data_IF_967292165687
#
_entry.id   IF_967292165687
#
_cell.length_a   1.000
_cell.length_b   1.000
_cell.length_c   1.000
_cell.angle_alpha   90.00
_cell.angle_beta   90.00
_cell.angle_gamma   90.00
#
_symmetry.space_group_name_H-M   'P 1'
#
loop_
_entity.id
_entity.type
_entity.pdbx_description
1 polymer ?
#
# COMPACT_ATOMS: atom_id res chain seq x y z
N UNK A 1 30.39 10.76 0.06
CA UNK A 1 28.56 11.29 -0.19
C UNK A 1 27.72 10.41 -0.14
N UNK A 2 26.66 10.18 0.48
CA UNK A 2 25.63 9.43 0.80
C UNK A 2 24.42 9.91 -0.34
N UNK A 3 23.99 8.78 -1.22
CA UNK A 3 23.13 9.23 -2.10
C UNK A 3 21.52 9.02 -1.56
N UNK A 4 20.98 9.92 -1.72
CA UNK A 4 19.54 10.39 -0.79
C UNK A 4 18.89 9.54 -1.90
N UNK A 5 17.76 8.86 -1.68
CA UNK A 5 16.79 8.34 -2.63
C UNK A 5 15.28 7.58 -1.91
N UNK A 6 14.20 7.36 -2.82
CA UNK A 6 13.29 6.91 -2.12
C UNK A 6 13.25 4.97 -2.50
N UNK A 7 13.00 4.21 -2.55
CA UNK A 7 12.74 3.27 -3.01
C UNK A 7 11.19 2.56 -2.59
N UNK A 8 10.69 2.29 -3.56
CA UNK A 8 9.10 1.79 -3.45
C UNK A 8 9.29 0.46 -3.42
N UNK A 9 9.26 -0.26 -2.27
CA UNK A 9 9.32 -1.60 -1.92
C UNK A 9 7.47 -2.40 -1.48
N UNK A 10 7.77 -3.74 -1.67
CA UNK A 10 6.59 -4.47 -0.32
C UNK A 10 7.16 -4.37 0.39
N UNK A 11 5.66 -4.45 1.56
CA UNK A 11 6.26 -4.64 3.06
C UNK A 11 6.77 -5.55 3.42
N UNK A 12 6.62 -6.84 2.45
CA UNK A 12 7.39 -8.27 2.79
C UNK A 12 9.02 -8.45 3.35
N UNK A 13 9.83 -7.16 2.72
CA UNK A 13 10.42 -7.69 2.81
C UNK A 13 12.24 -7.33 3.84
N UNK A 14 12.91 -8.20 4.25
CA UNK A 14 14.36 -8.22 3.99
C UNK A 14 14.80 -6.53 3.86
N UNK A 15 14.67 -5.78 2.88
CA UNK A 15 15.09 -4.35 2.65
C UNK A 15 14.84 -3.30 3.66
N UNK A 16 14.49 -3.88 4.82
CA UNK A 16 14.55 -2.73 5.83
C UNK A 16 16.13 -2.72 6.43
N UNK A 17 16.58 -3.84 6.46
CA UNK A 17 18.42 -3.81 6.71
C UNK A 17 19.13 -3.60 5.81
N UNK A 18 18.74 -2.99 4.42
CA UNK A 18 19.22 -2.42 3.25
C UNK A 18 18.92 -0.77 3.82
N UNK A 19 18.04 -0.26 4.20
CA UNK A 19 17.52 1.21 4.84
C UNK A 19 18.45 1.43 5.58
N UNK A 20 18.16 0.55 6.79
CA UNK A 20 19.16 0.53 7.87
C UNK A 20 20.80 1.01 7.48
N UNK A 21 21.40 0.38 6.54
CA UNK A 21 22.80 0.21 5.88
C UNK A 21 22.89 1.50 5.35
N UNK A 22 22.01 2.69 4.93
CA UNK A 22 22.42 3.38 3.70
C UNK A 22 21.52 4.50 4.61
N UNK A 23 22.27 5.43 5.07
CA UNK A 23 21.54 6.60 5.95
C UNK A 23 21.33 7.43 4.56
N UNK A 24 19.99 7.58 4.59
CA UNK A 24 19.19 8.80 3.41
C UNK A 24 18.34 8.02 2.22
N UNK A 25 18.29 6.89 2.85
CA UNK A 25 17.14 6.27 1.75
C UNK A 25 15.75 5.82 2.56
N UNK A 26 14.85 6.50 2.12
CA UNK A 26 13.47 6.66 2.27
C UNK A 26 12.62 5.12 1.63
N UNK A 27 11.65 4.41 2.27
CA UNK A 27 10.78 2.92 2.20
C UNK A 27 9.94 3.74 2.12
N UNK A 28 9.50 3.59 0.36
CA UNK A 28 8.54 3.74 0.08
C UNK A 28 7.38 2.60 0.48
N UNK A 29 6.39 2.22 0.86
CA UNK A 29 5.40 1.13 1.06
C UNK A 29 4.24 0.99 -0.07
N UNK A 30 4.19 -0.13 -0.60
CA UNK A 30 2.92 -0.27 -1.67
C UNK A 30 1.06 -1.02 -0.60
N UNK A 31 0.64 0.19 -1.25
CA UNK A 31 -0.79 0.04 -0.91
C UNK A 31 -1.54 -0.91 -1.81
N UNK A 32 -1.02 -1.74 -2.63
CA UNK A 32 -1.57 -2.91 -3.31
C UNK A 32 -1.17 -3.87 -2.26
N UNK A 33 0.00 -4.06 -1.44
CA UNK A 33 0.06 -4.80 -0.85
C UNK A 33 -1.15 -4.90 0.85
N UNK A 34 -1.05 -3.67 1.00
CA UNK A 34 -2.37 -3.57 2.23
C UNK A 34 -3.60 -4.05 1.56
N UNK A 35 -4.20 -3.29 0.75
CA UNK A 35 -5.39 -4.26 -0.01
C UNK A 35 -5.45 -5.91 0.31
N UNK A 36 -4.34 -6.29 -0.40
CA UNK A 36 -4.33 -7.79 -0.35
C UNK A 36 -4.56 -8.65 1.13
N UNK A 37 -3.88 -7.61 2.78
CA UNK A 37 -4.14 -8.21 3.10
C UNK A 37 -5.21 -8.18 4.05
N UNK A 38 -6.04 -7.63 3.42
CA UNK A 38 -7.20 -7.02 4.05
C UNK A 38 -7.97 -8.49 3.37
N UNK A 39 -8.00 -8.42 2.19
CA UNK A 39 -9.00 -9.92 0.92
C UNK A 39 -8.27 -11.47 1.79
N UNK A 40 -7.18 -10.94 1.98
CA UNK A 40 -6.42 -12.53 2.49
C UNK A 40 -7.49 -13.03 3.96
N UNK A 41 -7.32 -11.45 4.71
CA UNK A 41 -8.28 -11.69 5.81
C UNK A 41 -9.90 -12.14 5.83
N UNK A 42 -10.12 -11.26 4.65
CA UNK A 42 -11.41 -11.91 4.49
C UNK A 42 -11.94 -13.71 3.81
N UNK A 43 -10.88 -13.92 2.76
CA UNK A 43 -10.54 -15.31 2.40
C UNK A 43 -11.12 -15.75 3.56
N UNK A 44 -9.90 -15.50 4.76
CA UNK A 44 -9.88 -16.74 6.34
C UNK A 44 -11.50 -16.34 6.61
N UNK A 45 -12.13 -15.30 6.55
CA UNK A 45 -13.26 -14.78 7.57
C UNK A 45 -14.21 -14.01 6.35
N UNK A 46 -14.86 -15.31 5.89
CA UNK A 46 -16.23 -14.77 4.81
C UNK A 46 -16.98 -14.46 5.57
N UNK A 47 -17.55 -14.05 6.87
CA UNK A 47 -18.47 -13.66 7.86
C UNK A 47 -18.48 -12.32 8.20
N UNK A 48 -17.12 -11.72 7.65
CA UNK A 48 -16.80 -10.51 7.80
C UNK A 48 -16.44 -9.08 6.08
N UNK A 49 -17.78 -9.66 5.66
CA UNK A 49 -17.43 -9.22 4.52
C UNK A 49 -17.48 -7.30 5.01
N UNK A 50 -18.65 -7.06 5.49
CA UNK A 50 -18.55 -5.51 6.01
C UNK A 50 -17.55 -4.70 6.30
N UNK A 51 -17.09 -5.87 7.29
CA UNK A 51 -15.85 -5.17 8.15
C UNK A 51 -14.66 -4.89 6.81
N UNK A 52 -14.62 -6.37 6.01
CA UNK A 52 -13.44 -6.04 4.92
C UNK A 52 -13.91 -4.90 3.50
N UNK A 53 -15.33 -4.45 3.21
CA UNK A 53 -15.95 -3.92 2.55
C UNK A 53 -15.42 -2.43 3.07
N UNK A 54 -15.60 -1.64 4.37
CA UNK A 54 -14.74 -0.75 4.95
C UNK A 54 -13.47 -0.21 4.19
N UNK A 55 -12.47 -1.15 4.45
CA UNK A 55 -11.50 -1.16 4.08
C UNK A 55 -11.03 -1.11 2.41
N UNK A 56 -11.61 -2.30 2.21
CA UNK A 56 -11.32 -2.41 0.28
C UNK A 56 -11.96 -0.41 -0.58
N UNK A 57 -13.28 -0.18 0.21
CA UNK A 57 -14.04 1.12 -0.08
C UNK A 57 -12.83 1.94 0.11
N UNK A 58 -12.12 1.92 1.19
CA UNK A 58 -11.56 3.27 1.93
C UNK A 58 -10.49 2.68 1.13
N UNK A 59 -9.18 2.48 0.64
CA UNK A 59 -8.37 1.93 -0.29
C UNK A 59 -8.57 2.62 -1.93
N UNK A 60 -9.77 1.97 -2.02
CA UNK A 60 -10.35 2.52 -3.44
C UNK A 60 -10.25 3.75 -3.44
N UNK A 61 -11.01 4.41 -2.29
CA UNK A 61 -11.17 5.74 -2.55
C UNK A 61 -9.75 6.58 -2.61
N UNK A 62 -8.69 5.90 -1.81
CA UNK A 62 -7.94 6.71 -1.63
C UNK A 62 -6.93 6.61 -2.87
N UNK A 63 -7.04 5.58 -3.72
CA UNK A 63 -6.43 5.72 -5.15
C UNK A 63 -6.85 6.39 -6.08
N UNK A 64 -8.19 7.05 -5.90
CA UNK A 64 -9.43 7.90 -6.60
C UNK A 64 -8.59 9.69 -6.72
N UNK A 65 -8.35 9.66 -5.30
CA UNK A 65 -7.80 10.84 -4.88
C UNK A 65 -6.50 11.06 -4.93
N UNK A 66 -5.26 9.93 -5.19
CA UNK A 66 -4.38 10.25 -5.38
C UNK A 66 -3.53 9.43 -6.39
N UNK A 67 -4.58 9.23 -7.40
CA UNK A 67 -4.09 8.64 -8.59
C UNK A 67 -3.10 8.93 -9.74
N UNK A 68 -2.57 10.63 -9.88
CA UNK A 68 -1.76 11.12 -10.37
C UNK A 68 -0.93 11.67 -9.52
N UNK A 69 0.54 12.57 -9.80
CA UNK A 69 1.06 13.86 -9.19
C UNK A 69 0.14 15.13 -9.02
N UNK A 70 -0.32 15.20 -9.86
CA UNK A 70 -1.72 15.94 -10.02
C UNK A 70 -2.82 16.26 -9.05
N UNK A 71 -3.43 15.08 -8.81
CA UNK A 71 -3.88 14.97 -8.10
C UNK A 71 -3.71 14.83 -6.65
N UNK A 72 -3.07 14.36 -6.05
CA UNK A 72 -2.27 13.90 -4.73
C UNK A 72 -1.89 15.70 -4.58
N UNK A 73 -1.33 16.58 -5.85
CA UNK A 73 -1.30 17.71 -4.54
C UNK A 73 -2.40 18.49 -4.85
N UNK A 74 -3.48 18.37 -5.82
CA UNK A 74 -4.83 19.06 -5.82
C UNK A 74 -5.93 18.71 -4.82
N UNK A 75 -5.69 17.40 -4.33
CA UNK A 75 -6.85 17.13 -3.21
C UNK A 75 -5.79 16.26 -1.85
N UNK A 76 -4.59 17.16 -1.94
CA UNK A 76 -3.93 17.10 -0.65
C UNK A 76 -4.45 16.82 0.75
N UNK A 77 -5.63 17.69 0.95
CA UNK A 77 -6.62 17.77 2.00
C UNK A 77 -7.52 17.02 2.67
N UNK A 78 -7.93 16.30 1.22
CA UNK A 78 -8.97 15.32 1.30
C UNK A 78 -8.39 14.12 1.04
N UNK A 79 -7.11 13.68 0.70
CA UNK A 79 -6.19 12.62 1.04
C UNK A 79 -6.16 12.70 2.68
N UNK A 80 -5.17 13.66 3.42
CA UNK A 80 -4.97 13.68 4.68
C UNK A 80 -6.17 13.17 5.72
N UNK A 81 -7.16 13.94 5.26
CA UNK A 81 -8.59 13.45 6.05
C UNK A 81 -8.80 12.32 6.20
N UNK A 82 -9.04 11.50 4.56
CA UNK A 82 -9.18 10.25 4.61
C UNK A 82 -8.27 9.39 4.83
N UNK A 83 -6.64 9.54 4.67
CA UNK A 83 -5.79 9.32 5.61
C UNK A 83 -6.12 8.78 7.08
N UNK A 84 -6.36 10.20 7.67
CA UNK A 84 -6.61 9.86 9.26
C UNK A 84 -7.91 9.27 9.25
N UNK A 85 -8.81 8.73 8.63
CA UNK A 85 -10.00 8.36 8.98
C UNK A 85 -9.10 6.19 9.23
N UNK A 86 -9.07 6.47 7.74
CA UNK A 86 -8.00 4.76 7.96
C UNK A 86 -7.08 4.56 9.20
N UNK A 87 -6.16 5.69 9.88
CA UNK A 87 -5.34 5.33 10.39
C UNK A 87 -6.40 5.26 11.81
N UNK A 88 -6.85 6.48 12.49
CA UNK A 88 -8.32 6.00 13.34
C UNK A 88 -8.56 4.78 13.64
N UNK A 89 -9.31 4.05 12.34
CA UNK A 89 -10.06 2.84 12.19
C UNK A 89 -8.83 1.80 12.28
N UNK A 90 -7.78 1.94 12.03
CA UNK A 90 -6.60 0.87 12.62
C UNK A 90 -6.18 0.56 13.79
N UNK A 91 -5.80 2.18 14.65
CA UNK A 91 -5.93 2.18 15.52
C UNK A 91 -6.69 1.04 16.69
N UNK A 92 -8.28 1.81 16.12
CA UNK A 92 -9.55 0.97 16.85
C UNK A 92 -9.43 -0.68 16.87
N UNK A 93 -9.22 -1.10 15.51
CA UNK A 93 -8.79 -2.31 14.85
C UNK A 93 -7.88 -3.31 15.83
N UNK A 94 -6.77 -2.59 15.90
CA UNK A 94 -5.26 -3.00 16.65
C UNK A 94 -5.65 -3.35 17.79
N UNK A 95 -6.53 -2.25 18.86
CA UNK A 95 -6.77 -2.49 20.16
C UNK A 95 -8.08 -2.96 20.35
N UNK A 96 -9.07 -3.78 19.28
CA UNK A 96 -10.31 -4.31 20.02
C UNK A 96 -9.73 -6.02 19.83
N UNK A 97 -9.88 -6.33 21.05
CA UNK A 97 -9.20 -7.93 21.34
C UNK A 97 -10.48 -8.78 21.13
N UNK A 98 -11.94 -8.53 20.75
CA UNK A 98 -12.94 -9.07 20.54
C UNK A 98 -12.73 -9.81 19.11
N UNK A 99 -12.07 -8.57 18.00
CA UNK A 99 -11.67 -8.52 16.71
C UNK A 99 -11.29 -10.09 16.70
N UNK A 100 -11.78 -10.78 15.40
CA UNK A 100 -10.51 -11.75 15.04
C UNK A 100 -9.45 -11.46 15.10
N UNK A 101 -8.23 -12.24 15.07
CA UNK A 101 -7.14 -12.44 14.75
C UNK A 101 -6.44 -12.08 13.54
N UNK A 102 -7.45 -12.74 12.82
CA UNK A 102 -7.12 -12.65 10.93
C UNK A 102 -7.24 -11.39 10.48
N UNK A 103 -8.33 -10.77 11.22
CA UNK A 103 -8.79 -9.41 10.76
C UNK A 103 -8.05 -8.18 11.14
N UNK A 104 -7.33 -8.17 12.77
CA UNK A 104 -7.04 -7.72 13.74
C UNK A 104 -5.37 -7.14 12.70
N UNK A 105 -4.38 -8.63 12.47
CA UNK A 105 -2.93 -8.41 11.49
C UNK A 105 -2.70 -7.72 10.57
N UNK A 106 -3.81 -7.02 9.64
CA UNK A 106 -3.81 -6.42 8.73
C UNK A 106 -3.37 -4.94 9.15
N UNK A 107 -4.49 -4.12 10.20
CA UNK A 107 -4.31 -3.38 10.91
C UNK A 107 -3.08 -2.98 11.59
N UNK A 108 -2.76 -3.57 12.56
CA UNK A 108 -1.67 -4.20 12.79
C UNK A 108 -0.50 -3.84 11.89
N UNK A 109 -0.25 -4.46 10.76
CA UNK A 109 0.62 -4.33 9.40
C UNK A 109 0.11 -2.48 9.24
N UNK A 110 -1.06 -2.54 8.83
CA UNK A 110 -0.95 -1.37 8.04
C UNK A 110 -0.31 -0.13 9.12
N UNK A 111 -0.26 -0.19 10.52
CA UNK A 111 -0.08 0.91 11.26
C UNK A 111 1.52 0.85 11.51
N UNK A 112 2.46 -0.07 11.56
CA UNK A 112 3.69 -0.39 11.37
C UNK A 112 4.29 -0.46 10.58
N UNK A 113 3.54 0.03 9.26
CA UNK A 113 4.29 0.40 7.51
C UNK A 113 3.85 2.11 7.39
N UNK A 114 3.21 2.68 8.54
CA UNK A 114 2.51 4.06 8.31
C UNK A 114 3.77 5.39 7.63
N UNK A 115 4.66 5.23 7.84
CA UNK A 115 5.52 6.10 7.42
C UNK A 115 5.48 6.09 6.40
N UNK A 116 6.27 4.59 5.65
CA UNK A 116 6.43 4.78 3.99
C UNK A 116 5.04 4.26 3.06
N UNK A 117 3.80 4.37 3.88
CA UNK A 117 2.62 4.07 3.20
C UNK A 117 2.35 5.73 2.61
N UNK A 118 2.82 6.78 3.94
CA UNK A 118 2.27 7.83 3.60
C UNK A 118 3.59 9.11 2.73
N UNK A 119 4.43 8.43 2.38
CA UNK A 119 6.16 8.91 1.56
C UNK A 119 5.41 9.77 0.28
N UNK A 120 4.43 9.39 -0.69
CA UNK A 120 3.75 10.24 -1.50
C UNK A 120 2.87 11.08 -1.29
N UNK A 121 2.71 11.53 -0.33
CA UNK A 121 1.97 13.44 0.63
C UNK A 121 3.34 14.06 0.85
N UNK A 122 4.86 13.81 0.57
CA UNK A 122 6.11 14.63 0.65
C UNK A 122 6.47 14.65 -0.63
N UNK A 123 6.40 13.13 -1.34
CA UNK A 123 7.09 12.97 -2.91
C UNK A 123 6.06 13.20 -3.67
N UNK A 124 4.92 13.41 -4.51
CA UNK A 124 3.79 13.46 -5.10
C UNK A 124 4.24 12.39 -6.58
N UNK A 125 5.40 12.64 -6.46
CA UNK A 125 5.90 12.15 -7.88
C UNK A 125 5.95 10.08 -7.86
N UNK A 126 5.69 9.93 -6.06
CA UNK A 126 6.19 8.53 -5.68
C UNK A 126 4.97 7.69 -6.00
N UNK A 127 4.13 6.50 -6.54
CA UNK A 127 2.95 5.96 -6.85
C UNK A 127 2.82 5.39 -5.74
N UNK A 128 1.48 5.03 -4.97
CA UNK A 128 0.90 4.18 -4.25
C UNK A 128 1.62 2.70 -4.33
N UNK A 129 1.50 2.64 -5.66
CA UNK A 129 2.01 1.04 -6.21
C UNK A 129 3.42 0.96 -6.80
N UNK A 130 4.17 -0.24 -6.73
CA UNK A 130 4.63 -0.44 -7.98
C UNK A 130 4.43 -0.81 -8.95
N UNK A 131 3.02 -1.09 -9.63
CA UNK A 131 2.46 -1.60 -10.68
C UNK A 131 3.16 -0.88 -11.93
N UNK A 132 3.91 0.48 -11.77
CA UNK A 132 4.22 0.92 -13.09
C UNK A 132 5.83 0.10 -13.26
N UNK A 133 6.68 -0.66 -12.22
CA UNK A 133 7.40 -0.87 -12.74
C UNK A 133 7.00 -2.25 -13.04
N UNK A 134 5.88 -3.10 -12.82
CA UNK A 134 5.52 -4.37 -13.28
C UNK A 134 5.31 -4.35 -14.56
N UNK A 135 4.31 -2.88 -15.05
CA UNK A 135 4.23 -2.74 -16.43
C UNK A 135 5.13 -2.72 -17.18
N UNK A 136 6.78 -2.19 -16.76
CA UNK A 136 7.84 -1.78 -17.75
C UNK A 136 8.49 -3.20 -17.88
N UNK A 137 8.37 -3.98 -17.39
CA UNK A 137 9.07 -5.23 -17.47
C UNK A 137 8.36 -6.65 -18.26
N UNK A 138 6.53 -6.00 -18.21
CA UNK A 138 5.73 -6.81 -19.26
C UNK A 138 5.87 -6.08 -20.27
N UNK A 139 6.55 -6.19 -21.52
CA UNK A 139 6.54 -5.23 -22.94
C UNK A 139 5.13 -5.69 -23.68
N UNK A 140 4.33 -4.73 -24.13
CA UNK A 140 3.20 -3.99 -24.47
C UNK A 140 2.22 -5.60 -24.53
N UNK A 141 1.35 -5.93 -23.38
CA UNK A 141 0.62 -6.38 -23.60
C UNK A 141 -0.68 -5.98 -22.31
N UNK A 142 -1.42 -4.89 -23.80
CA UNK A 142 -2.79 -4.58 -23.13
C UNK A 142 -3.56 -4.40 -22.38
N UNK A 143 -3.36 -3.54 -21.12
CA UNK A 143 -3.98 -3.01 -20.40
C UNK A 143 -5.04 -3.20 -20.91
N UNK A 144 -6.39 -4.33 -20.36
CA UNK A 144 -7.50 -4.40 -20.06
C UNK A 144 -8.06 -4.66 -18.86
N UNK A 145 -8.81 -3.55 -18.51
CA UNK A 145 -9.29 -3.35 -17.13
C UNK A 145 -10.39 -4.38 -17.09
N UNK A 146 -9.61 -4.91 -15.78
CA UNK A 146 -10.81 -5.85 -15.36
C UNK A 146 -10.70 -5.69 -13.75
N UNK A 147 -11.01 -4.72 -13.41
CA UNK A 147 -11.86 -4.80 -12.13
C UNK A 147 -12.87 -5.49 -11.77
N UNK A 148 -12.64 -6.43 -10.68
CA UNK A 148 -14.02 -7.56 -10.79
C UNK A 148 -13.36 -8.77 -11.12
N UNK A 149 -13.22 -10.06 -10.20
CA UNK A 149 -12.73 -11.70 -10.45
C UNK A 149 -12.31 -11.78 -9.40
N UNK A 150 -12.99 -12.43 -8.63
CA UNK A 150 -11.98 -13.72 -7.64
C UNK A 150 -11.23 -14.47 -8.71
N UNK A 151 -10.43 -15.36 -7.80
CA UNK A 151 -10.18 -16.27 -8.29
C UNK A 151 -9.18 -16.40 -9.67
N UNK A 152 -7.76 -16.16 -9.52
CA UNK A 152 -6.62 -17.73 -9.93
C UNK A 152 -5.00 -17.13 -9.35
N UNK A 153 -4.58 -18.13 -8.78
CA UNK A 153 -3.04 -18.35 -8.72
C UNK A 153 -2.13 -17.34 -9.53
N UNK A 154 -1.69 -16.87 -8.68
CA UNK A 154 -0.12 -15.96 -9.09
C UNK A 154 0.68 -16.05 -7.90
N UNK A 155 1.60 -16.92 -8.60
CA UNK A 155 3.27 -17.13 -7.75
C UNK A 155 3.72 -15.94 -6.77
N UNK A 156 4.13 -16.63 -6.20
CA UNK A 156 5.69 -15.89 -5.39
C UNK A 156 6.53 -15.10 -5.96
N UNK A 157 6.82 -14.27 -5.27
CA UNK A 157 8.81 -13.71 -6.01
C UNK A 157 8.75 -12.99 -6.94
N UNK A 158 8.68 -11.56 -7.23
CA UNK A 158 9.50 -11.01 -7.97
C UNK A 158 9.57 -9.38 -7.15
N UNK A 159 10.54 -8.73 -6.47
CA UNK A 159 11.06 -7.91 -6.68
C UNK A 159 11.45 -6.91 -7.35
N UNK A 160 11.27 -5.85 -7.51
CA UNK A 160 11.86 -5.14 -8.35
C UNK A 160 12.29 -3.19 -8.09
N UNK A 161 13.49 -2.92 -7.64
CA UNK A 161 13.13 -1.19 -7.54
C UNK A 161 13.28 -0.29 -8.08
N UNK A 162 12.39 0.45 -7.99
CA UNK A 162 12.16 2.48 -8.70
C UNK A 162 13.41 2.66 -7.97
N UNK A 163 14.42 2.95 -8.53
CA UNK A 163 15.24 4.52 -7.90
C UNK A 163 14.60 5.76 -8.24
N UNK A 164 13.74 6.58 -7.59
CA UNK A 164 13.78 7.64 -7.27
C UNK A 164 14.76 8.85 -6.82
N UNK A 165 16.16 9.21 -8.06
CA UNK A 165 17.26 9.82 -7.18
C UNK A 165 16.78 11.73 -7.25
N UNK A 166 17.11 11.98 -5.95
CA UNK A 166 17.07 13.62 -5.92
C UNK A 166 18.32 13.92 -5.27
#
# INVERSE_FOLDING_TARGET
SGRSGILVVDRYSSYKAMARKNAGMVLAFCWAHVRRDFIAALTKRPDRKAWAGFWLDGIGTLYRLAEDPEHRVANRREILDHLALLRVRAEQERDDLTLPAECRKPAISLLAHWDGLTVFLDHPEVPLDNNASERGLRGPVVGRKNFWGFGKKWSAELSVFLYTLF
#
